data_IF_525180760405
#
_entry.id   IF_525180760405
#
_cell.length_a   1.000
_cell.length_b   1.000
_cell.length_c   1.000
_cell.angle_alpha   90.00
_cell.angle_beta   90.00
_cell.angle_gamma   90.00
#
_symmetry.space_group_name_H-M   'P 1'
#
loop_
_entity.id
_entity.type
_entity.pdbx_description
1 polymer ?
#
# COMPACT_ATOMS: atom_id res chain seq x y z
N UNK A 1 -4.13 11.37 7.39
CA UNK A 1 -4.17 11.65 5.79
C UNK A 1 -5.25 10.48 5.04
N UNK A 2 -4.60 9.53 5.33
CA UNK A 2 -5.51 8.09 4.64
C UNK A 2 -6.29 8.07 5.05
N UNK A 3 -6.87 8.07 6.23
CA UNK A 3 -8.52 7.92 7.24
C UNK A 3 -9.11 9.14 6.52
N UNK A 4 -8.52 10.44 6.12
CA UNK A 4 -9.71 11.63 5.73
C UNK A 4 -9.98 11.33 4.42
N UNK A 5 -9.31 10.70 3.70
CA UNK A 5 -9.43 10.10 2.57
C UNK A 5 -10.70 8.90 2.03
N UNK A 6 -10.42 8.25 2.57
CA UNK A 6 -11.37 7.59 3.17
C UNK A 6 -12.69 7.91 3.58
N UNK A 7 -12.97 8.39 4.55
CA UNK A 7 -14.15 9.64 4.69
C UNK A 7 -14.50 10.39 3.67
N UNK A 8 -13.87 10.49 2.51
CA UNK A 8 -14.47 11.27 1.54
C UNK A 8 -14.97 10.77 0.25
N UNK A 9 -14.20 9.19 -0.23
CA UNK A 9 -15.14 8.41 -0.77
C UNK A 9 -16.12 7.19 -0.93
N UNK A 10 -16.32 7.42 0.71
CA UNK A 10 -17.68 6.50 1.42
C UNK A 10 -18.46 7.67 1.43
N UNK A 11 -18.32 8.98 1.66
CA UNK A 11 -19.39 10.16 2.45
C UNK A 11 -20.61 10.39 1.15
N UNK A 12 -20.43 10.40 0.03
CA UNK A 12 -20.90 10.16 -1.17
C UNK A 12 -21.94 8.92 -1.64
N UNK A 13 -21.95 7.99 -1.40
CA UNK A 13 -22.75 6.65 -2.00
C UNK A 13 -24.21 7.34 -0.82
N UNK A 14 -24.92 7.55 -1.43
CA UNK A 14 -26.72 7.15 -1.02
C UNK A 14 -27.04 6.39 -1.64
N UNK A 15 -27.11 4.85 -0.94
CA UNK A 15 -27.71 3.72 -1.48
C UNK A 15 -29.30 4.36 -1.51
N UNK A 16 -29.88 4.32 -2.80
CA UNK A 16 -31.57 4.38 -3.01
C UNK A 16 -31.83 3.20 -3.31
N UNK A 17 -32.63 2.64 -2.09
CA UNK A 17 -33.50 1.72 -2.07
C UNK A 17 -34.50 1.37 -3.06
N UNK A 18 -34.30 0.40 -4.01
CA UNK A 18 -35.24 0.53 -4.94
C UNK A 18 -36.52 -0.84 -4.46
N UNK A 19 -37.01 -0.42 -4.28
CA UNK A 19 -38.04 -1.77 -3.97
C UNK A 19 -38.83 -2.02 -5.57
N UNK A 20 -38.29 -3.18 -5.77
CA UNK A 20 -38.70 -3.59 -6.90
C UNK A 20 -39.57 -5.18 -7.17
N UNK A 21 -40.63 -5.79 -7.75
CA UNK A 21 -41.47 -6.59 -7.67
C UNK A 21 -40.53 -7.88 -7.50
N UNK A 22 -41.01 -9.14 -6.95
CA UNK A 22 -40.35 -10.51 -6.68
C UNK A 22 -39.75 -11.35 -8.08
N UNK A 23 -40.49 -10.80 -9.01
CA UNK A 23 -39.90 -11.46 -10.38
C UNK A 23 -38.86 -10.98 -10.92
N UNK A 24 -38.35 -9.63 -10.69
CA UNK A 24 -37.34 -9.06 -12.09
C UNK A 24 -36.18 -9.30 -10.80
N UNK A 25 -36.31 -9.76 -9.74
CA UNK A 25 -34.81 -9.79 -8.09
C UNK A 25 -34.58 -11.06 -8.77
N UNK A 26 -35.59 -12.29 -9.18
CA UNK A 26 -35.24 -13.88 -9.60
C UNK A 26 -34.27 -13.74 -10.86
N UNK A 27 -34.27 -13.04 -11.41
CA UNK A 27 -33.84 -13.25 -12.89
C UNK A 27 -32.35 -12.17 -12.33
N UNK A 28 -32.35 -11.12 -11.67
CA UNK A 28 -31.43 -10.70 -11.42
C UNK A 28 -30.34 -11.29 -10.34
N UNK A 29 -30.85 -12.29 -9.47
CA UNK A 29 -30.16 -12.65 -8.53
C UNK A 29 -29.42 -14.16 -9.35
N UNK A 30 -29.70 -14.65 -10.79
CA UNK A 30 -29.59 -15.40 -11.85
C UNK A 30 -28.37 -15.36 -12.41
N UNK A 31 -28.73 -13.88 -13.03
CA UNK A 31 -27.55 -13.12 -13.80
C UNK A 31 -26.20 -12.99 -12.74
N UNK A 32 -26.87 -12.53 -11.31
CA UNK A 32 -25.29 -12.21 -10.61
C UNK A 32 -24.74 -13.44 -10.62
N UNK A 33 -25.01 -14.79 -10.03
CA UNK A 33 -24.76 -16.03 -9.91
C UNK A 33 -23.60 -16.57 -11.25
N UNK A 34 -24.45 -16.22 -11.91
CA UNK A 34 -23.95 -16.64 -13.43
C UNK A 34 -22.63 -15.59 -13.65
N UNK A 35 -22.51 -14.32 -13.23
CA UNK A 35 -21.02 -13.28 -13.77
C UNK A 35 -20.72 -13.92 -12.85
N UNK A 36 -20.97 -14.15 -11.65
CA UNK A 36 -20.07 -14.78 -10.23
C UNK A 36 -19.17 -15.60 -10.40
N UNK A 37 -20.05 -16.80 -11.61
CA UNK A 37 -19.31 -18.24 -11.90
C UNK A 37 -18.03 -18.23 -12.75
N UNK A 38 -18.39 -17.02 -13.71
CA UNK A 38 -17.25 -16.72 -14.73
C UNK A 38 -15.86 -16.53 -13.89
N UNK A 39 -15.32 -15.94 -12.71
CA UNK A 39 -14.78 -15.08 -12.23
C UNK A 39 -13.82 -15.73 -11.06
N UNK A 40 -12.67 -16.25 -11.41
CA UNK A 40 -11.45 -16.98 -10.98
C UNK A 40 -11.28 -16.36 -9.39
N UNK A 41 -12.35 -16.59 -8.52
CA UNK A 41 -12.23 -16.31 -7.46
C UNK A 41 -10.88 -17.52 -6.44
N UNK A 42 -11.01 -18.33 -6.97
CA UNK A 42 -9.70 -19.60 -6.25
C UNK A 42 -8.34 -19.16 -6.38
N UNK A 43 -8.30 -18.61 -7.91
CA UNK A 43 -6.81 -17.71 -7.76
C UNK A 43 -6.57 -16.52 -7.07
N UNK A 44 -7.91 -15.90 -7.02
CA UNK A 44 -7.61 -14.91 -6.14
C UNK A 44 -7.72 -14.91 -4.41
N UNK A 45 -8.25 -15.96 -3.95
CA UNK A 45 -8.12 -16.43 -2.95
C UNK A 45 -6.89 -17.29 -2.18
N UNK A 46 -6.33 -17.97 -2.86
CA UNK A 46 -4.77 -18.27 -2.96
C UNK A 46 -4.01 -17.46 -2.70
N UNK A 47 -3.85 -15.84 -3.00
CA UNK A 47 -3.44 -15.08 -3.27
C UNK A 47 -3.58 -14.16 -2.14
N UNK A 48 -4.50 -13.98 -1.70
CA UNK A 48 -5.26 -13.62 -0.12
C UNK A 48 -4.80 -14.22 0.80
N UNK A 49 -4.79 -15.75 0.74
CA UNK A 49 -4.34 -16.76 1.76
C UNK A 49 -2.76 -16.31 1.98
N UNK A 50 -1.55 -16.12 0.68
CA UNK A 50 -0.69 -15.85 0.89
C UNK A 50 -0.49 -14.25 1.51
N UNK A 51 -1.27 -13.46 1.56
CA UNK A 51 -0.48 -11.89 1.98
C UNK A 51 -1.23 -12.46 3.33
N UNK A 52 -2.29 -12.45 3.61
CA UNK A 52 -3.12 -12.45 5.27
C UNK A 52 -2.94 -13.68 6.20
N UNK A 53 -1.85 -14.27 5.56
CA UNK A 53 -1.62 -15.98 6.31
C UNK A 53 -1.80 -15.84 7.90
N UNK A 54 -1.99 -14.78 8.54
CA UNK A 54 -2.80 -14.69 9.74
C UNK A 54 -4.03 -14.75 10.04
N UNK A 55 -4.78 -14.32 9.24
CA UNK A 55 -6.14 -14.20 9.08
C UNK A 55 -6.65 -14.49 7.75
N UNK A 56 -8.03 -15.32 8.64
CA UNK A 56 -8.81 -16.01 7.28
C UNK A 56 -9.86 -15.23 7.04
N UNK A 57 -9.57 -14.69 5.82
CA UNK A 57 -10.41 -13.81 4.88
C UNK A 57 -10.76 -14.46 3.87
N UNK A 58 -12.11 -14.56 3.88
CA UNK A 58 -12.81 -15.27 2.44
C UNK A 58 -13.22 -14.19 1.33
N UNK A 59 -12.18 -14.12 0.27
CA UNK A 59 -12.63 -12.81 -0.76
C UNK A 59 -14.46 -13.09 -1.80
N UNK A 60 -14.64 -14.23 -1.87
CA UNK A 60 -16.04 -14.31 -2.72
C UNK A 60 -16.37 -14.63 -1.73
N UNK A 61 -16.97 -14.69 0.20
CA UNK A 61 -17.62 -14.51 0.94
C UNK A 61 -17.82 -13.42 0.97
N UNK A 62 -16.78 -12.31 1.15
CA UNK A 62 -17.13 -10.94 1.29
C UNK A 62 -17.65 -9.54 0.40
N UNK A 63 -17.34 -10.48 -1.30
CA UNK A 63 -18.20 -9.56 -2.24
C UNK A 63 -19.56 -10.17 -2.20
N UNK A 64 -19.77 -11.85 -1.58
CA UNK A 64 -21.76 -11.93 -1.56
C UNK A 64 -22.44 -11.25 -0.25
N UNK A 65 -21.49 -11.26 0.86
CA UNK A 65 -22.18 -10.57 1.41
C UNK A 65 -22.22 -8.81 1.45
N UNK A 66 -21.36 -8.23 0.81
CA UNK A 66 -21.32 -6.69 0.19
C UNK A 66 -22.77 -6.57 -0.56
N UNK A 67 -22.55 -7.34 -1.42
CA UNK A 67 -24.18 -7.92 -2.19
C UNK A 67 -25.34 -7.62 -1.54
N UNK A 68 -25.61 -8.27 -0.63
CA UNK A 68 -26.66 -8.96 0.36
C UNK A 68 -26.73 -7.67 1.29
N UNK A 69 -25.70 -7.15 1.80
CA UNK A 69 -25.72 -6.57 3.28
C UNK A 69 -25.62 -5.09 2.93
N UNK A 70 -24.69 -4.48 1.64
CA UNK A 70 -24.29 -3.49 1.56
C UNK A 70 -23.21 -2.57 2.79
N UNK A 71 -23.00 -3.30 3.57
CA UNK A 71 -21.83 -2.57 4.79
C UNK A 71 -20.87 -3.51 4.66
N UNK A 72 -19.31 -2.50 3.97
CA UNK A 72 -18.61 -3.22 4.22
C UNK A 72 -17.97 -2.92 5.38
N UNK A 73 -17.99 -2.63 6.51
CA UNK A 73 -17.14 -2.47 7.85
C UNK A 73 -17.91 -3.43 8.88
N UNK A 74 -18.92 -4.15 8.64
CA UNK A 74 -19.54 -5.62 9.86
C UNK A 74 -18.21 -6.53 9.50
N UNK A 75 -17.59 -6.68 8.41
CA UNK A 75 -16.64 -7.70 7.90
C UNK A 75 -15.08 -7.62 8.72
N UNK A 76 -14.71 -6.37 8.85
CA UNK A 76 -13.60 -5.69 9.23
C UNK A 76 -13.24 -5.21 11.21
N UNK A 77 -13.03 -5.74 11.71
CA UNK A 77 -12.57 -5.57 13.13
C UNK A 77 -11.35 -4.99 13.08
N UNK A 78 -11.08 -3.72 12.38
CA UNK A 78 -9.60 -3.07 12.52
C UNK A 78 -9.28 -2.52 13.51
N UNK A 79 -9.85 -2.22 14.32
CA UNK A 79 -8.66 -1.91 15.84
C UNK A 79 -8.77 -2.82 16.89
N UNK A 80 -8.95 -3.85 16.87
CA UNK A 80 -8.37 -5.05 17.69
C UNK A 80 -6.87 -5.72 17.35
N UNK A 81 -7.06 -5.88 15.66
CA UNK A 81 -6.11 -6.17 14.50
C UNK A 81 -5.04 -5.27 14.87
N UNK A 82 -5.32 -3.75 14.74
CA UNK A 82 -3.92 -3.24 14.54
C UNK A 82 -3.45 -3.11 16.13
N UNK A 83 -4.23 -3.01 17.24
CA UNK A 83 -3.45 -2.92 18.98
C UNK A 83 -2.61 -3.74 18.81
N UNK A 84 -2.95 -5.46 18.38
CA UNK A 84 -2.38 -6.77 18.31
C UNK A 84 -1.36 -6.76 17.51
N UNK A 85 -1.49 -6.42 16.83
CA UNK A 85 -0.03 -6.32 15.67
C UNK A 85 1.02 -5.23 15.98
N UNK A 86 0.69 -4.05 16.54
CA UNK A 86 1.62 -3.78 17.35
C UNK A 86 2.56 -3.67 18.56
N UNK A 87 1.33 -4.51 19.22
CA UNK A 87 1.74 -5.58 20.45
C UNK A 87 3.15 -6.33 20.07
N UNK A 88 2.35 -7.34 19.10
CA UNK A 88 3.17 -8.03 18.32
C UNK A 88 4.91 -7.29 17.66
N UNK A 89 4.46 -6.72 17.04
CA UNK A 89 5.60 -5.79 16.90
C UNK A 89 6.54 -5.07 17.79
N UNK A 90 5.83 -4.46 18.83
CA UNK A 90 6.72 -4.18 19.70
C UNK A 90 7.58 -5.34 20.74
N UNK A 91 6.92 -6.39 20.89
CA UNK A 91 7.60 -7.58 21.54
C UNK A 91 8.69 -8.16 20.47
N UNK A 92 8.56 -7.99 19.51
CA UNK A 92 9.81 -8.40 18.43
C UNK A 92 11.03 -7.35 18.88
N UNK A 93 10.38 -6.57 18.91
CA UNK A 93 11.66 -5.53 18.56
C UNK A 93 11.92 -5.42 19.81
N UNK A 94 11.65 -5.84 21.11
CA UNK A 94 12.20 -5.79 22.68
C UNK A 94 14.11 -6.14 23.14
N UNK A 95 13.79 -7.44 21.61
CA UNK A 95 15.19 -8.21 21.73
C UNK A 95 16.21 -7.26 21.28
N UNK A 96 16.29 -7.10 19.90
CA UNK A 96 16.89 -5.50 19.35
C UNK A 96 17.08 -4.70 20.52
N UNK A 97 15.96 -4.04 20.77
CA UNK A 97 16.13 -2.44 22.22
C UNK A 97 16.73 -3.11 23.40
N UNK A 98 16.77 -3.86 23.53
CA UNK A 98 17.40 -4.45 25.08
C UNK A 98 18.83 -4.38 24.28
N UNK A 99 19.38 -5.60 23.29
CA UNK A 99 21.15 -5.12 23.12
C UNK A 99 21.60 -3.81 22.66
N UNK A 100 21.09 -3.10 22.02
CA UNK A 100 20.70 -1.53 21.70
C UNK A 100 21.09 -0.71 22.61
N UNK A 101 20.38 -1.08 23.58
CA UNK A 101 20.36 -0.19 25.22
C UNK A 101 21.73 -0.52 25.92
N UNK A 102 21.94 -1.75 26.05
CA UNK A 102 23.06 -2.22 26.70
C UNK A 102 24.83 -1.62 25.91
N UNK A 103 24.26 -2.11 24.44
CA UNK A 103 25.53 -1.37 23.70
C UNK A 103 25.65 0.59 24.13
N UNK A 104 24.34 1.10 24.19
CA UNK A 104 24.47 2.52 24.78
C UNK A 104 25.24 2.54 25.80
N UNK A 105 24.57 1.97 27.08
CA UNK A 105 24.99 1.97 28.27
C UNK A 105 26.88 1.43 28.49
N UNK A 106 27.02 0.55 27.53
CA UNK A 106 28.25 -0.23 27.91
C UNK A 106 29.38 1.05 26.83
N UNK A 107 28.90 1.60 26.01
CA UNK A 107 30.04 3.20 24.99
C UNK A 107 29.63 4.17 26.65
N UNK A 108 28.33 4.72 27.32
CA UNK A 108 28.32 5.52 28.16
C UNK A 108 29.49 5.34 29.35
N UNK A 109 29.58 4.20 30.20
CA UNK A 109 30.69 3.27 30.92
C UNK A 109 31.93 3.51 30.36
N UNK A 110 32.47 2.93 29.07
CA UNK A 110 33.52 3.17 28.75
C UNK A 110 33.82 4.74 28.64
N UNK A 111 32.74 5.45 27.96
CA UNK A 111 33.51 6.51 28.26
C UNK A 111 33.78 7.41 29.57
N UNK A 112 32.74 6.99 30.19
CA UNK A 112 33.22 7.45 31.64
C UNK A 112 34.52 7.33 32.21
N UNK A 113 34.82 5.75 32.36
CA UNK A 113 35.83 5.15 32.79
C UNK A 113 37.19 5.75 31.83
N UNK A 114 37.24 6.00 30.73
CA UNK A 114 38.27 6.36 29.87
C UNK A 114 39.34 7.73 30.14
N UNK A 115 38.30 8.52 31.01
CA UNK A 115 38.96 9.94 31.46
C UNK A 115 39.78 9.59 32.72
N UNK A 116 39.39 8.12 33.47
CA UNK A 116 40.51 7.80 34.11
C UNK A 116 41.76 7.47 33.84
N UNK A 117 41.77 6.60 32.27
CA UNK A 117 43.06 6.19 31.85
C UNK A 117 43.53 7.61 30.82
N UNK A 118 45.00 8.17 30.99
CA UNK A 118 45.77 9.02 30.05
C UNK A 118 46.54 8.54 28.91
N UNK A 119 45.69 7.23 28.40
CA UNK A 119 45.60 6.89 26.93
C UNK A 119 45.01 7.16 25.94
N UNK A 120 44.83 8.18 25.24
CA UNK A 120 43.85 8.95 24.78
C UNK A 120 43.31 8.04 23.13
N UNK A 121 44.47 7.21 22.67
CA UNK A 121 44.06 6.08 21.92
C UNK A 121 43.01 4.55 22.28
N UNK A 122 43.36 4.25 23.61
CA UNK A 122 42.90 3.16 24.02
C UNK A 122 41.88 3.55 23.83
N UNK A 123 40.87 4.87 24.42
CA UNK A 123 39.53 5.45 24.27
C UNK A 123 39.05 5.81 23.36
N UNK A 124 39.62 6.24 22.23
CA UNK A 124 39.26 5.83 20.88
C UNK A 124 38.79 5.02 20.42
N UNK A 125 39.53 4.31 20.64
CA UNK A 125 39.45 2.18 19.86
C UNK A 125 38.05 1.77 20.63
N UNK A 126 38.41 1.94 22.08
CA UNK A 126 37.26 1.41 22.48
C UNK A 126 35.84 1.77 21.79
N UNK A 127 35.51 3.27 21.71
CA UNK A 127 34.45 3.87 21.26
C UNK A 127 34.30 3.31 19.84
N UNK A 128 35.34 3.14 19.15
CA UNK A 128 34.66 2.45 17.46
C UNK A 128 34.76 1.15 17.70
N UNK A 129 35.07 0.09 18.37
CA UNK A 129 34.24 -0.84 18.50
C UNK A 129 32.95 -1.00 19.21
N UNK A 130 32.73 -0.34 19.41
CA UNK A 130 30.96 -0.47 20.24
C UNK A 130 29.96 0.06 19.36
N UNK A 131 30.69 1.57 18.39
CA UNK A 131 30.09 2.06 18.09
C UNK A 131 29.99 1.32 16.00
N UNK A 132 31.16 0.25 16.01
CA UNK A 132 30.69 -0.46 14.64
C UNK A 132 30.02 -1.62 14.80
N UNK A 133 30.01 -2.31 16.35
CA UNK A 133 28.97 -3.06 16.80
C UNK A 133 27.59 -3.04 16.70
N UNK A 134 27.81 -1.71 17.17
CA UNK A 134 25.82 -1.08 17.21
C UNK A 134 25.48 -0.81 15.68
N UNK A 135 26.27 -0.49 14.72
CA UNK A 135 26.10 0.01 13.53
C UNK A 135 26.14 -1.05 12.47
N UNK A 136 26.56 -2.06 12.70
CA UNK A 136 26.21 -3.63 12.46
C UNK A 136 25.25 -4.58 12.68
N UNK A 137 24.59 -4.24 14.12
CA UNK A 137 23.32 -4.53 14.01
C UNK A 137 22.13 -4.05 13.67
N UNK A 138 22.26 -2.45 13.27
CA UNK A 138 21.60 -1.68 12.90
C UNK A 138 21.16 -1.69 11.79
N UNK A 139 22.23 -2.26 10.39
CA UNK A 139 22.10 -2.09 9.52
C UNK A 139 21.85 -3.39 9.05
N UNK A 140 22.13 -4.77 9.96
CA UNK A 140 21.65 -5.94 9.55
C UNK A 140 19.84 -6.05 9.59
N UNK A 141 19.27 -5.74 11.01
CA UNK A 141 18.17 -5.36 11.12
C UNK A 141 17.34 -4.27 10.38
N UNK A 142 17.55 -3.62 9.71
CA UNK A 142 17.63 -2.63 8.81
C UNK A 142 17.14 -3.40 7.53
N UNK A 143 18.57 -3.96 6.40
CA UNK A 143 17.90 -4.87 5.61
C UNK A 143 17.33 -5.82 5.34
N UNK A 144 17.42 -6.27 6.86
CA UNK A 144 15.61 -7.14 7.11
C UNK A 144 14.85 -7.03 6.59
N UNK A 145 14.41 -5.29 7.36
CA UNK A 145 13.10 -4.88 7.10
C UNK A 145 12.67 -4.49 5.94
N UNK A 146 14.31 -3.77 4.95
CA UNK A 146 13.71 -3.70 3.66
C UNK A 146 13.86 -5.16 2.86
N UNK A 147 13.96 -6.09 2.88
CA UNK A 147 13.77 -6.79 2.75
C UNK A 147 12.44 -7.88 2.47
N UNK A 148 11.93 -7.37 3.54
CA UNK A 148 10.46 -7.94 4.26
C UNK A 148 9.63 -6.56 3.76
N UNK A 149 9.88 -5.10 3.66
CA UNK A 149 9.59 -4.52 2.89
C UNK A 149 9.02 -4.84 0.87
N UNK A 150 10.35 -5.23 0.34
CA UNK A 150 10.39 -5.74 -1.07
C UNK A 150 9.28 -7.00 -1.17
N UNK A 151 9.12 -7.86 -0.02
CA UNK A 151 8.53 -9.05 -0.26
C UNK A 151 7.10 -8.95 -0.20
N UNK A 152 6.38 -7.78 0.73
CA UNK A 152 5.54 -7.19 1.04
C UNK A 152 5.20 -6.31 -0.67
N UNK A 153 5.48 -5.55 -0.85
CA UNK A 153 5.06 -4.90 -2.00
C UNK A 153 5.40 -5.98 -3.20
N UNK A 154 6.08 -7.01 -3.61
CA UNK A 154 5.68 -7.92 -4.85
C UNK A 154 4.50 -8.30 -4.58
N UNK A 155 4.12 -9.01 -3.32
CA UNK A 155 3.04 -10.16 -2.76
C UNK A 155 1.94 -8.80 -3.29
N UNK A 156 1.93 -7.45 -3.17
CA UNK A 156 0.48 -7.03 -3.40
C UNK A 156 0.61 -6.31 -4.73
N UNK A 157 1.46 -6.40 -5.28
CA UNK A 157 1.39 -6.25 -6.96
C UNK A 157 1.09 -7.52 -7.49
N UNK A 158 1.72 -8.97 -7.10
CA UNK A 158 0.95 -10.20 -7.58
C UNK A 158 -0.63 -10.44 -7.82
N UNK A 159 -0.82 -9.85 -6.34
CA UNK A 159 -2.36 -10.14 -5.88
C UNK A 159 -3.05 -8.54 -7.54
N UNK A 160 -2.59 -7.64 -7.29
CA UNK A 160 -3.22 -6.44 -8.18
C UNK A 160 -3.08 -7.31 -9.61
N UNK A 161 -2.08 -7.97 -10.13
CA UNK A 161 -2.02 -8.96 -11.57
C UNK A 161 -3.12 -9.59 -11.82
N UNK A 162 -3.61 -10.75 -10.59
CA UNK A 162 -4.59 -11.44 -10.38
C UNK A 162 -5.92 -10.66 -10.54
N UNK A 163 -6.20 -10.05 -9.90
CA UNK A 163 -7.94 -9.56 -9.60
C UNK A 163 -8.08 -8.99 -10.89
N UNK A 164 -6.80 -8.07 -11.75
CA UNK A 164 -7.21 -7.83 -12.88
C UNK A 164 -7.59 -8.44 -13.98
N UNK A 165 -7.77 -9.18 -14.21
CA UNK A 165 -8.31 -10.48 -15.44
C UNK A 165 -9.77 -10.42 -15.04
N UNK A 166 -10.36 -10.48 -13.99
CA UNK A 166 -11.55 -10.82 -13.37
C UNK A 166 -12.20 -9.26 -13.00
N UNK A 167 -11.52 -8.60 -13.06
CA UNK A 167 -12.07 -7.05 -12.88
C UNK A 167 -12.54 -6.91 -14.11
N UNK A 168 -11.73 -7.09 -15.28
CA UNK A 168 -11.94 -6.84 -16.90
C UNK A 168 -13.07 -7.57 -16.94
N UNK A 169 -13.27 -8.61 -16.73
CA UNK A 169 -14.49 -9.64 -17.03
C UNK A 169 -16.21 -8.88 -16.49
N UNK A 170 -15.57 -8.44 -15.07
CA UNK A 170 -16.58 -7.77 -14.59
C UNK A 170 -16.81 -6.43 -14.95
N UNK A 171 -16.45 -5.56 -15.16
CA UNK A 171 -15.96 -4.10 -15.90
C UNK A 171 -16.54 -4.30 -17.47
N UNK A 172 -16.44 -5.24 -18.60
CA UNK A 172 -16.99 -5.61 -19.41
C UNK A 172 -18.46 -6.33 -19.55
N UNK A 173 -18.73 -6.78 -18.67
CA UNK A 173 -20.34 -7.46 -18.35
C UNK A 173 -20.94 -5.81 -17.80
N UNK A 174 -20.78 -5.04 -17.41
CA UNK A 174 -21.19 -3.89 -17.29
C UNK A 174 -21.71 -3.06 -18.21
N UNK A 175 -21.12 -3.26 -19.39
CA UNK A 175 -21.61 -2.59 -20.77
C UNK A 175 -20.08 -1.36 -21.11
N UNK A 176 -19.23 -1.66 -20.17
CA UNK A 176 -17.77 -0.92 -20.34
C UNK A 176 -17.26 -1.10 -21.89
N UNK A 177 -17.28 0.27 -22.86
CA UNK A 177 -16.52 0.11 -23.69
C UNK A 177 -14.80 -0.14 -24.24
N UNK A 178 -14.71 -1.23 -25.02
CA UNK A 178 -13.43 -1.59 -25.13
C UNK A 178 -12.10 -0.71 -24.81
N UNK A 179 -12.53 0.70 -25.28
CA UNK A 179 -11.59 1.62 -25.19
C UNK A 179 -11.29 1.60 -23.34
N UNK A 180 -12.16 1.72 -22.82
CA UNK A 180 -12.01 1.58 -21.11
C UNK A 180 -10.88 0.01 -21.15
N UNK A 181 -11.13 -1.05 -21.27
CA UNK A 181 -10.32 -2.26 -21.15
C UNK A 181 -8.76 -1.72 -21.75
N UNK A 182 -8.60 -0.95 -23.13
CA UNK A 182 -7.05 -0.73 -23.47
C UNK A 182 -6.97 0.42 -22.38
N UNK A 183 -7.64 1.40 -21.39
CA UNK A 183 -7.28 2.24 -20.58
C UNK A 183 -6.71 1.58 -19.40
N UNK A 184 -7.24 0.51 -18.54
CA UNK A 184 -7.25 -0.08 -17.93
C UNK A 184 -5.48 -1.16 -17.87
N UNK A 185 -5.16 -1.80 -19.01
CA UNK A 185 -4.27 -1.55 -19.36
C UNK A 185 -2.97 -1.53 -19.24
N UNK A 186 -3.33 -0.28 -19.95
CA UNK A 186 -2.30 1.11 -19.54
C UNK A 186 -2.00 1.45 -18.80
N UNK A 187 -3.22 1.82 -17.71
CA UNK A 187 -3.25 2.17 -16.48
C UNK A 187 -2.12 0.99 -15.33
N UNK A 188 -2.52 0.01 -16.00
CA UNK A 188 -1.90 -1.10 -14.87
C UNK A 188 -0.26 -1.15 -15.51
N UNK A 189 -0.10 -1.37 -16.40
CA UNK A 189 1.30 -1.30 -16.91
C UNK A 189 1.92 -0.15 -16.61
N UNK A 190 1.24 1.37 -16.19
CA UNK A 190 2.33 2.18 -15.49
C UNK A 190 1.97 2.10 -14.27
N UNK A 191 1.28 1.41 -13.72
CA UNK A 191 1.98 0.94 -12.17
C UNK A 191 2.30 0.30 -11.80
N UNK A 192 2.92 -0.79 -12.76
CA UNK A 192 3.93 -2.05 -12.55
C UNK A 192 4.80 -1.27 -13.05
N UNK A 193 5.20 -0.28 -13.90
CA UNK A 193 6.38 0.43 -13.73
C UNK A 193 6.86 1.53 -13.28
N UNK A 194 6.06 1.94 -12.30
CA UNK A 194 5.77 2.88 -10.78
C UNK A 194 6.75 2.39 -9.90
N UNK A 195 6.20 1.12 -9.87
CA UNK A 195 6.44 0.19 -8.38
C UNK A 195 7.87 -0.46 -9.01
N UNK A 196 8.07 -1.01 -9.97
CA UNK A 196 9.23 -1.57 -10.30
C UNK A 196 10.17 -0.58 -10.19
N UNK A 197 9.93 0.74 -11.05
CA UNK A 197 10.95 2.12 -10.58
C UNK A 197 11.50 2.13 -8.97
N UNK A 198 10.17 2.34 -8.30
CA UNK A 198 10.24 2.17 -6.80
C UNK A 198 10.93 1.33 -5.91
N UNK A 199 11.27 -0.13 -6.67
CA UNK A 199 11.77 -0.97 -5.70
C UNK A 199 13.28 -1.31 -5.98
N UNK A 200 13.48 -0.22 -7.27
CA UNK A 200 14.69 -0.74 -7.83
C UNK A 200 15.67 0.44 -7.65
N UNK A 201 14.52 1.65 -7.68
CA UNK A 201 15.75 3.10 -7.47
C UNK A 201 15.30 3.66 -5.56
N UNK A 202 14.23 3.79 -5.39
CA UNK A 202 14.20 3.95 -4.15
C UNK A 202 14.36 3.36 -3.27
N UNK A 203 14.23 2.10 -2.90
CA UNK A 203 14.53 1.54 -2.02
C UNK A 203 16.18 1.01 -1.96
N UNK A 204 17.24 0.97 -2.63
CA UNK A 204 18.59 1.18 -2.56
C UNK A 204 18.97 2.15 -2.02
N UNK A 205 18.25 3.49 -2.47
CA UNK A 205 18.37 5.07 -2.09
C UNK A 205 18.36 5.39 -0.86
N UNK A 206 17.31 4.51 -0.28
CA UNK A 206 17.01 5.00 1.29
C UNK A 206 17.71 3.57 2.07
N UNK A 207 18.52 2.82 1.39
CA UNK A 207 20.17 1.69 2.36
C UNK A 207 21.06 2.53 2.40
N UNK A 208 21.44 3.42 1.18
CA UNK A 208 22.19 4.40 0.77
C UNK A 208 22.31 5.63 1.86
N UNK A 209 21.23 5.95 2.29
CA UNK A 209 20.97 7.17 2.97
C UNK A 209 21.39 6.62 4.29
N UNK A 210 20.56 5.57 5.09
CA UNK A 210 21.02 5.33 6.45
C UNK A 210 22.58 4.91 6.52
N UNK A 211 23.38 4.35 5.61
CA UNK A 211 24.71 4.17 4.91
C UNK A 211 25.45 5.25 5.36
N UNK A 212 25.30 6.04 4.52
CA UNK A 212 25.93 7.22 4.84
C UNK A 212 25.59 8.35 5.69
N UNK A 213 24.73 8.55 6.72
CA UNK A 213 24.17 8.60 7.64
C UNK A 213 24.42 8.35 9.11
N UNK A 214 24.94 7.13 8.93
CA UNK A 214 25.90 6.35 10.03
C UNK A 214 27.20 6.87 10.07
N UNK A 215 27.94 6.61 9.10
CA UNK A 215 29.09 7.13 8.69
C UNK A 215 29.51 8.50 9.02
N UNK A 216 28.20 9.71 8.64
CA UNK A 216 28.42 11.01 8.95
C UNK A 216 28.54 11.01 10.50
N UNK A 217 27.67 10.48 10.82
CA UNK A 217 27.52 10.12 12.66
C UNK A 217 28.88 10.05 13.18
N UNK A 218 29.79 8.93 12.80
CA UNK A 218 30.87 7.96 12.82
C UNK A 218 32.05 9.12 13.01
N UNK A 219 32.31 10.15 11.97
CA UNK A 219 33.00 10.91 11.59
C UNK A 219 32.81 12.41 12.71
N UNK A 220 31.62 12.48 13.15
CA UNK A 220 31.66 13.84 13.69
C UNK A 220 31.66 14.93 13.87
N UNK A 221 31.85 14.99 12.00
CA UNK A 221 32.06 16.02 11.45
C UNK A 221 30.78 16.17 10.16
N UNK A 222 30.59 17.21 9.78
CA UNK A 222 29.19 17.12 9.34
C UNK A 222 29.85 16.98 7.92
N UNK A 223 30.15 16.55 7.42
CA UNK A 223 31.49 16.51 5.97
C UNK A 223 30.14 15.54 5.28
N UNK A 224 29.59 14.47 5.35
CA UNK A 224 28.39 14.42 4.22
C UNK A 224 26.89 14.54 4.62
N UNK A 225 26.35 15.85 5.35
CA UNK A 225 25.35 16.36 5.87
C UNK A 225 24.44 16.32 4.43
N UNK A 226 25.22 16.88 3.73
CA UNK A 226 24.76 17.61 2.42
C UNK A 226 24.09 16.39 1.36
N UNK A 227 24.76 15.07 1.40
CA UNK A 227 24.40 13.69 0.76
C UNK A 227 23.03 13.43 1.17
N UNK A 228 23.13 13.00 2.72
CA UNK A 228 22.38 12.95 3.29
C UNK A 228 20.63 13.58 3.07
N UNK A 229 20.55 15.07 3.07
CA UNK A 229 19.87 15.30 2.75
C UNK A 229 18.97 15.77 1.44
N UNK A 230 20.02 15.60 0.29
CA UNK A 230 20.38 15.33 -0.58
C UNK A 230 19.37 14.00 -1.26
N UNK A 231 19.84 12.85 -1.01
CA UNK A 231 19.07 11.47 -0.93
C UNK A 231 17.41 11.79 -0.69
N UNK A 232 17.31 12.27 0.93
CA UNK A 232 16.39 12.51 1.51
C UNK A 232 15.26 13.38 0.25
N UNK A 233 15.55 14.42 0.11
CA UNK A 233 14.73 15.18 -0.91
C UNK A 233 14.75 14.48 -2.07
N UNK A 234 15.61 13.71 -2.67
CA UNK A 234 15.31 12.86 -3.79
C UNK A 234 14.32 11.64 -3.52
N UNK A 235 14.24 10.67 -2.42
CA UNK A 235 13.37 10.11 -2.21
C UNK A 235 11.70 10.49 -2.04
N UNK A 236 12.00 11.47 -1.61
CA UNK A 236 11.00 12.12 -1.18
C UNK A 236 9.60 12.81 -2.47
N UNK A 237 11.08 13.20 -3.58
CA UNK A 237 10.09 13.47 -5.00
C UNK A 237 10.02 12.56 -5.52
N UNK A 238 10.75 11.66 -5.70
CA UNK A 238 10.29 10.14 -6.51
C UNK A 238 8.99 9.77 -5.86
N UNK A 239 8.87 9.89 -4.82
CA UNK A 239 7.37 9.27 -4.12
C UNK A 239 6.52 10.02 -4.36
N UNK A 240 6.60 11.50 -4.08
CA UNK A 240 5.78 12.51 -4.74
C UNK A 240 5.33 12.36 -6.04
N UNK A 241 6.01 12.54 -7.32
CA UNK A 241 5.93 12.13 -8.46
C UNK A 241 5.57 11.04 -8.63
N UNK A 242 5.50 9.98 -8.29
CA UNK A 242 4.81 8.53 -8.48
C UNK A 242 3.63 8.62 -8.84
N UNK A 243 3.10 9.56 -7.12
CA UNK A 243 1.30 9.63 -6.76
C UNK A 243 0.85 10.88 -8.36
N UNK A 244 2.03 11.29 -8.51
CA UNK A 244 1.28 12.71 -9.49
C UNK A 244 1.13 11.76 -10.97
N UNK A 245 2.37 11.34 -11.50
CA UNK A 245 1.92 10.26 -12.46
C UNK A 245 0.52 9.80 -12.62
N UNK A 246 0.03 9.23 -11.15
CA UNK A 246 -1.01 8.16 -11.46
C UNK A 246 -1.95 9.52 -11.47
N UNK A 247 -2.61 10.15 -10.84
CA UNK A 247 -3.34 11.40 -10.97
C UNK A 247 -3.11 12.30 -12.20
N UNK A 248 -1.88 12.74 -12.74
CA UNK A 248 -2.08 13.15 -14.37
C UNK A 248 -2.97 12.05 -15.20
N UNK A 249 -2.45 10.90 -14.74
CA UNK A 249 -3.04 9.78 -16.14
C UNK A 249 -4.65 9.89 -15.78
N UNK A 250 -5.39 10.05 -14.54
CA UNK A 250 -6.43 9.86 -14.29
C UNK A 250 -6.76 11.41 -15.14
N UNK A 251 -6.58 12.66 -14.57
CA UNK A 251 -7.14 13.89 -15.55
C UNK A 251 -7.01 13.54 -16.77
N UNK A 252 -5.68 12.76 -17.42
CA UNK A 252 -6.18 12.53 -19.27
C UNK A 252 -7.04 11.98 -19.45
N UNK A 253 -7.15 11.00 -18.92
CA UNK A 253 -8.36 9.85 -18.95
C UNK A 253 -9.85 10.60 -18.59
N UNK A 254 -9.77 10.99 -17.79
CA UNK A 254 -10.97 12.34 -17.62
C UNK A 254 -11.15 13.15 -19.44
N UNK A 255 -10.62 13.88 -19.60
CA UNK A 255 -10.33 14.63 -20.34
C UNK A 255 -10.43 13.56 -21.90
N UNK A 256 -10.61 12.46 -21.98
CA UNK A 256 -10.24 11.72 -23.14
C UNK A 256 -11.87 10.63 -23.45
N UNK A 257 -11.96 10.06 -22.31
CA UNK A 257 -13.05 9.66 -22.23
C UNK A 257 -14.48 9.24 -22.59
N UNK A 258 -15.16 10.81 -22.49
CA UNK A 258 -16.20 11.60 -23.13
C UNK A 258 -16.36 11.71 -24.27
N UNK A 259 -14.80 11.78 -25.13
CA UNK A 259 -15.01 12.36 -26.57
C UNK A 259 -14.68 10.86 -27.27
N UNK A 260 -14.37 9.65 -26.85
CA UNK A 260 -14.21 8.35 -27.54
C UNK A 260 -15.76 8.14 -27.49
N UNK A 261 -16.58 8.15 -26.16
CA UNK A 261 -17.75 7.55 -25.77
C UNK A 261 -18.28 8.61 -26.46
N UNK A 262 -18.57 9.52 -26.73
CA UNK A 262 -19.55 10.27 -28.14
C UNK A 262 -19.30 10.28 -29.57
N UNK A 263 -18.39 9.49 -29.92
CA UNK A 263 -18.26 8.67 -30.96
C UNK A 263 -18.71 7.75 -31.46
N UNK A 264 -18.73 6.61 -30.33
CA UNK A 264 -19.43 5.67 -29.94
C UNK A 264 -20.50 5.39 -30.18
N UNK A 265 -21.13 6.37 -29.74
CA UNK A 265 -22.78 6.75 -29.56
C UNK A 265 -22.88 6.90 -30.46
N UNK A 266 -22.88 7.69 -31.49
CA UNK A 266 -22.96 7.92 -32.97
C UNK A 266 -22.73 7.25 -34.00
N UNK A 267 -22.02 6.38 -33.90
CA UNK A 267 -21.63 5.32 -34.60
C UNK A 267 -22.80 3.65 -34.19
N UNK A 268 -23.04 3.34 -32.95
CA UNK A 268 -24.20 3.01 -32.27
C UNK A 268 -25.34 3.11 -32.74
N UNK A 269 -26.00 4.31 -32.66
CA UNK A 269 -27.30 4.80 -32.95
C UNK A 269 -27.37 4.90 -34.75
N UNK A 270 -26.62 5.12 -35.75
CA UNK A 270 -26.38 4.75 -37.13
C UNK A 270 -27.06 3.43 -37.73
N UNK A 271 -26.83 2.52 -36.09
CA UNK A 271 -27.07 0.98 -36.70
C UNK A 271 -28.22 0.10 -36.28
N UNK A 272 -28.59 1.04 -34.85
CA UNK A 272 -29.80 0.81 -34.07
C UNK A 272 -31.01 0.93 -34.56
N UNK A 273 -31.17 2.07 -35.69
CA UNK A 273 -32.43 2.54 -36.63
C UNK A 273 -32.68 1.96 -37.62
N UNK A 274 -31.93 0.66 -37.74
CA UNK A 274 -31.92 -0.52 -39.20
C UNK A 274 -33.52 -1.39 -38.53
N UNK A 275 -33.65 -1.20 -37.26
CA UNK A 275 -34.31 -2.84 -36.47
C UNK A 275 -35.53 -2.27 -36.06
N UNK A 276 -37.20 -1.87 -36.38
CA UNK A 276 -37.88 -1.76 -35.55
C UNK A 276 -38.70 -2.67 -35.27
N UNK A 277 -38.91 -2.38 -34.08
CA UNK A 277 -39.88 -3.56 -33.27
C UNK A 277 -39.20 -4.61 -31.90
N UNK A 278 -38.08 -4.66 -31.78
CA UNK A 278 -37.42 -6.10 -31.25
C UNK A 278 -36.85 -5.35 -29.97
N UNK A 279 -36.56 -3.97 -29.88
CA UNK A 279 -35.94 -3.13 -28.58
C UNK A 279 -35.86 -3.47 -27.15
N UNK A 280 -37.61 -2.86 -27.04
CA UNK A 280 -37.94 -2.59 -25.81
C UNK A 280 -37.52 -4.24 -24.56
N UNK A 281 -37.97 -5.21 -25.08
CA UNK A 281 -37.81 -6.70 -24.08
C UNK A 281 -35.92 -6.73 -24.15
N UNK A 282 -35.08 -6.72 -25.14
CA UNK A 282 -33.78 -6.85 -25.47
C UNK A 282 -33.27 -5.59 -24.43
N UNK A 283 -33.36 -4.65 -24.71
CA UNK A 283 -33.21 -3.45 -23.73
C UNK A 283 -33.14 -3.78 -22.26
N UNK A 284 -34.61 -3.80 -21.42
CA UNK A 284 -34.83 -4.09 -20.53
C UNK A 284 -33.63 -5.30 -19.86
N UNK A 285 -33.76 -6.28 -20.36
CA UNK A 285 -32.63 -7.74 -20.04
C UNK A 285 -31.05 -7.39 -20.31
N UNK A 286 -30.94 -6.21 -20.95
CA UNK A 286 -29.73 -5.98 -21.37
C UNK A 286 -29.06 -4.69 -20.22
N UNK A 287 -30.03 -3.97 -19.53
CA UNK A 287 -30.04 -3.10 -18.75
C UNK A 287 -30.06 -3.85 -17.31
N UNK A 288 -30.82 -4.49 -16.94
CA UNK A 288 -30.90 -5.85 -15.69
C UNK A 288 -29.38 -6.32 -15.56
N UNK A 289 -29.03 -7.05 -16.39
CA UNK A 289 -27.54 -7.17 -16.74
C UNK A 289 -26.77 -6.50 -16.27
N UNK A 290 -26.43 -5.42 -16.86
CA UNK A 290 -25.78 -4.24 -17.03
C UNK A 290 -25.61 -3.48 -15.71
N UNK A 291 -26.55 -2.99 -14.66
CA UNK A 291 -26.92 -3.03 -13.45
C UNK A 291 -26.32 -3.88 -12.51
N UNK A 292 -26.56 -5.20 -12.87
CA UNK A 292 -26.08 -6.21 -12.10
C UNK A 292 -24.49 -6.22 -12.09
N UNK A 293 -24.10 -6.65 -13.10
CA UNK A 293 -22.32 -6.14 -13.44
C UNK A 293 -21.67 -5.25 -12.60
N UNK A 294 -22.22 -3.97 -12.64
CA UNK A 294 -22.19 -2.38 -12.00
C UNK A 294 -21.51 -2.97 -10.55
N UNK A 295 -22.81 -3.37 -10.13
CA UNK A 295 -22.81 -4.26 -8.47
C UNK A 295 -21.96 -4.83 -8.19
N UNK A 296 -21.24 -6.08 -8.72
CA UNK A 296 -20.57 -7.07 -8.65
C UNK A 296 -19.08 -6.43 -9.21
N UNK A 297 -19.09 -6.13 -9.58
CA UNK A 297 -17.72 -4.57 -9.82
C UNK A 297 -17.46 -3.80 -8.97
N UNK A 298 -18.41 -3.58 -8.05
CA UNK A 298 -18.23 -2.40 -7.61
C UNK A 298 -17.92 -3.39 -5.70
N UNK A 299 -18.56 -4.37 -5.54
CA UNK A 299 -18.33 -4.77 -4.48
C UNK A 299 -16.93 -5.57 -4.28
N UNK A 300 -16.67 -5.72 -5.81
CA UNK A 300 -15.40 -6.54 -6.09
C UNK A 300 -13.91 -5.33 -5.88
N UNK A 301 -14.32 -4.29 -6.62
CA UNK A 301 -13.37 -3.14 -6.18
C UNK A 301 -13.13 -3.35 -4.59
N UNK A 302 -14.27 -2.94 -3.87
CA UNK A 302 -14.38 -2.54 -2.20
C UNK A 302 -13.78 -3.95 -1.79
N UNK A 303 -13.87 -5.01 -1.48
CA UNK A 303 -13.29 -6.53 -1.66
C UNK A 303 -11.86 -6.31 -1.56
N UNK A 304 -11.63 -5.52 -2.91
CA UNK A 304 -10.45 -6.02 -3.20
C UNK A 304 -9.36 -4.48 -2.12
N UNK A 305 -9.97 -3.62 -2.21
CA UNK A 305 -9.70 -2.18 -1.22
C UNK A 305 -9.50 -2.82 0.42
N UNK A 306 -9.90 -3.44 0.81
CA UNK A 306 -10.16 -4.43 1.83
C UNK A 306 -9.09 -5.13 2.07
N UNK A 307 -8.52 -5.91 1.20
CA UNK A 307 -7.73 -6.45 1.61
C UNK A 307 -6.40 -6.12 1.26
N UNK A 308 -6.31 -5.31 0.26
CA UNK A 308 -4.83 -4.46 0.02
C UNK A 308 -4.41 -3.35 1.52
N UNK A 309 -5.65 -2.80 2.33
CA UNK A 309 -5.49 -2.15 3.51
C UNK A 309 -5.11 -2.90 4.57
N UNK A 310 -5.57 -4.47 4.72
CA UNK A 310 -5.09 -5.21 5.18
C UNK A 310 -3.74 -5.93 5.09
N UNK A 311 -3.45 -6.32 4.14
CA UNK A 311 -1.96 -6.90 3.70
C UNK A 311 -0.80 -5.52 3.91
N UNK A 312 -1.36 -4.28 3.68
CA UNK A 312 -0.26 -3.30 3.99
C UNK A 312 0.05 -2.66 5.36
N UNK A 313 -1.38 -3.12 6.24
CA UNK A 313 -1.51 -3.09 7.55
C UNK A 313 -0.22 -3.47 8.80
N UNK A 314 -0.18 -4.51 8.50
CA UNK A 314 1.00 -5.23 9.43
C UNK A 314 2.50 -4.68 9.54
N UNK A 315 2.97 -4.98 8.03
CA UNK A 315 4.11 -4.00 7.97
C UNK A 315 4.01 -3.00 7.94
N UNK A 316 3.11 -1.96 7.80
CA UNK A 316 3.06 -0.42 7.87
C UNK A 316 3.13 -0.62 9.64
N UNK A 317 2.42 -1.21 10.65
CA UNK A 317 2.83 -0.72 11.90
C UNK A 317 3.93 -1.80 12.46
N UNK A 318 4.79 -2.33 11.73
CA UNK A 318 5.73 -2.95 12.21
C UNK A 318 7.25 -1.85 11.84
N UNK A 319 7.21 -1.02 10.71
CA UNK A 319 7.99 -0.07 10.13
C UNK A 319 7.73 1.24 11.16
N UNK A 320 6.58 1.92 11.76
CA UNK A 320 6.41 2.27 12.59
C UNK A 320 6.70 1.84 13.86
N UNK A 321 6.59 1.01 14.72
CA UNK A 321 7.29 0.87 16.09
C UNK A 321 8.43 0.68 15.70
N UNK A 322 9.21 0.22 14.70
CA UNK A 322 10.78 0.01 14.84
C UNK A 322 10.71 1.23 14.98
N UNK A 323 10.51 2.23 13.91
CA UNK A 323 11.42 4.01 13.80
C UNK A 323 10.86 4.64 15.35
N UNK A 324 9.73 4.61 15.60
CA UNK A 324 9.73 4.90 16.81
C UNK A 324 10.00 4.53 18.13
N UNK A 325 10.36 2.89 17.75
CA UNK A 325 11.72 2.35 18.98
C UNK A 325 12.66 2.79 18.88
N UNK A 326 13.28 3.31 17.64
CA UNK A 326 14.62 4.01 17.61
C UNK A 326 14.97 5.27 17.59
N UNK A 327 14.00 6.05 17.28
CA UNK A 327 13.76 7.19 17.81
C UNK A 327 13.46 7.72 19.33
N UNK A 328 12.84 6.80 20.30
CA UNK A 328 12.42 6.69 21.75
C UNK A 328 14.16 6.24 22.45
N UNK A 329 15.06 5.36 21.85
CA UNK A 329 16.26 4.90 22.21
C UNK A 329 16.98 5.63 22.38
N UNK A 330 17.07 6.80 20.73
CA UNK A 330 17.94 8.43 20.12
C UNK A 330 18.24 9.03 21.28
N UNK A 331 16.88 9.35 21.82
CA UNK A 331 16.16 10.37 23.06
C UNK A 331 16.70 9.62 24.18
N UNK A 332 16.62 8.87 24.68
CA UNK A 332 17.02 8.20 26.35
C UNK A 332 18.46 7.61 26.36
N UNK A 333 19.26 7.77 25.10
CA UNK A 333 20.59 7.58 24.55
C UNK A 333 21.02 8.89 24.91
N UNK A 334 21.13 9.90 24.49
CA UNK A 334 21.41 11.58 24.67
C UNK A 334 22.07 12.13 25.79
N UNK A 335 21.28 11.85 27.00
CA UNK A 335 22.01 12.45 28.19
C UNK A 335 22.93 11.36 28.77
N UNK A 336 22.68 10.32 28.46
CA UNK A 336 24.08 9.05 28.75
C UNK A 336 25.21 9.00 27.40
N UNK A 337 24.99 9.07 26.91
CA UNK A 337 25.79 8.81 25.78
C UNK A 337 26.70 9.59 24.84
N UNK A 338 27.51 9.44 24.18
CA UNK A 338 28.24 10.11 22.98
C UNK A 338 27.11 10.59 22.37
N UNK A 339 27.07 12.09 21.45
CA UNK A 339 26.69 12.40 20.73
C UNK A 339 26.56 11.68 19.18
N UNK A 340 27.33 11.00 18.79
CA UNK A 340 27.79 9.75 17.82
C UNK A 340 26.53 8.84 17.64
N UNK A 341 26.51 8.12 19.17
CA UNK A 341 25.25 6.88 18.88
C UNK A 341 23.86 7.39 19.20
N UNK A 342 24.05 8.81 19.74
CA UNK A 342 22.69 9.23 19.57
C UNK A 342 21.88 9.64 18.26
N UNK A 343 22.75 10.54 17.76
CA UNK A 343 22.91 10.34 16.16
C UNK A 343 22.74 8.96 15.40
N UNK A 344 23.66 8.33 15.13
CA UNK A 344 23.11 6.99 14.86
C UNK A 344 22.14 6.36 15.01
N UNK A 345 21.42 6.94 16.08
CA UNK A 345 19.85 5.76 16.34
C UNK A 345 18.76 6.69 16.05
N UNK A 346 18.97 7.89 15.92
CA UNK A 346 18.27 9.35 15.57
C UNK A 346 18.12 8.86 13.67
N UNK A 347 19.21 8.45 13.09
CA UNK A 347 19.39 8.37 11.75
C UNK A 347 18.27 7.04 11.35
N UNK A 348 19.45 5.52 12.01
CA UNK A 348 18.49 4.63 12.04
C UNK A 348 16.14 4.69 11.62
N UNK A 349 16.21 5.89 13.12
CA UNK A 349 14.70 6.02 13.43
C UNK A 349 14.27 6.86 11.94
N UNK A 350 14.93 7.68 11.24
CA UNK A 350 14.35 8.31 10.05
C UNK A 350 14.49 7.35 8.59
N UNK A 351 15.55 6.38 8.74
CA UNK A 351 15.66 5.50 7.54
C UNK A 351 13.99 4.64 7.55
N UNK A 352 13.91 4.24 8.68
CA UNK A 352 12.58 3.03 9.13
C UNK A 352 11.03 4.33 9.03
N UNK A 353 10.99 5.10 8.99
CA UNK A 353 10.19 6.49 8.23
C UNK A 353 9.85 6.74 6.99
N UNK A 354 11.27 6.40 6.63
CA UNK A 354 11.24 6.71 4.72
C UNK A 354 10.91 5.21 4.13
N UNK A 355 10.91 4.28 5.00
CA UNK A 355 10.57 2.58 4.22
C UNK A 355 9.01 2.42 4.54
N UNK A 356 8.71 3.14 5.83
CA UNK A 356 7.27 3.42 6.12
C UNK A 356 6.41 4.50 5.01
N UNK A 357 7.59 5.28 4.43
CA UNK A 357 6.49 6.44 3.44
C UNK A 357 6.59 5.78 2.12
N UNK A 358 7.20 4.84 1.57
CA UNK A 358 8.08 3.95 0.74
C UNK A 358 6.27 2.92 0.40
N UNK A 359 6.19 2.15 1.68
CA UNK A 359 4.79 1.03 1.37
C UNK A 359 3.58 1.65 1.44
N UNK A 360 3.34 2.66 2.26
CA UNK A 360 1.95 3.77 2.40
C UNK A 360 2.20 4.78 1.35
N UNK A 361 3.02 4.96 0.08
CA UNK A 361 2.95 5.17 -1.06
C UNK A 361 2.51 4.42 -2.20
N UNK A 362 3.14 3.17 -1.95
CA UNK A 362 2.56 1.66 -2.92
C UNK A 362 1.17 1.27 -2.64
N UNK A 363 0.99 1.27 -1.51
CA UNK A 363 -0.56 1.29 -1.50
C UNK A 363 -1.61 1.94 -1.22
N UNK A 364 -1.10 3.32 -1.31
CA UNK A 364 -2.04 4.45 -1.85
C UNK A 364 -2.23 4.34 -3.50
N UNK A 365 -1.05 4.08 -3.78
CA UNK A 365 -0.86 4.09 -5.69
C UNK A 365 -2.22 2.77 -5.89
N UNK A 366 -2.10 1.40 -4.91
CA UNK A 366 -2.80 0.28 -5.74
C UNK A 366 -3.89 1.08 -4.81
N UNK A 367 -4.68 1.28 -4.15
CA UNK A 367 -6.01 1.71 -3.59
C UNK A 367 -6.58 2.83 -4.42
N UNK A 368 -5.97 4.00 -5.06
CA UNK A 368 -6.30 4.83 -5.59
C UNK A 368 -6.21 4.23 -6.97
N UNK A 369 -5.97 3.24 -7.90
CA UNK A 369 -5.85 2.37 -8.87
C UNK A 369 -7.70 2.07 -8.72
N UNK A 370 -7.48 1.10 -7.84
CA UNK A 370 -9.11 0.33 -7.32
C UNK A 370 -10.16 1.32 -7.72
N UNK A 371 -9.96 2.57 -7.06
CA UNK A 371 -11.04 3.48 -6.55
C UNK A 371 -11.09 3.95 -8.30
N UNK A 372 -10.03 4.55 -8.97
CA UNK A 372 -10.64 5.13 -10.43
C UNK A 372 -11.06 3.99 -11.03
N UNK A 373 -10.53 2.37 -10.71
CA UNK A 373 -11.25 1.19 -12.02
C UNK A 373 -12.91 1.12 -11.33
N UNK A 374 -13.36 1.21 -9.83
CA UNK A 374 -15.03 1.40 -9.28
C UNK A 374 -15.51 2.43 -9.77
N UNK A 375 -14.93 3.52 -10.01
CA UNK A 375 -15.69 5.03 -10.14
C UNK A 375 -15.62 5.24 -11.85
N UNK A 376 -15.15 4.64 -12.56
CA UNK A 376 -15.08 5.04 -14.03
C UNK A 376 -16.72 4.78 -14.85
N UNK A 377 -18.05 4.13 -14.22
CA UNK A 377 -19.00 4.60 -14.82
C UNK A 377 -20.36 4.47 -13.73
N UNK A 378 -19.92 5.64 -13.09
CA UNK A 378 -21.02 6.58 -12.19
C UNK A 378 -21.69 7.35 -13.23
#
# INVERSE_FOLDING_TARGET
>A
MALLFLCLIFGTGRTQKIEAADTETDQAAAAQDELLAELDFDAIQQEVDSLLSSQQFSFAGTVRSLLQDGDPFRTFRAGNAVLSCAKTAFLAQKGLMKELFLFVLAGAVLGSFSSLFEGKQVRDASFYMVYLLALALILKNFQSSGENLKAVITSLVAFMRILTPSYYLAAAAAGGASSAVMFYQMLLLVILAVEKLLLALVLPMIHIYLLIALVNDLSGEEILSHMTELLETCVNGLLKSSLGVLVGMQMIRNLIAPALDSLRQMALWRTAEMIPGIGNAVNAVTELVAGSAVLIRNCFGVTAMLVLLAAGMVPAVQLLVSGLSFRLLAAAAQPVSDKRIAGCLAAAGKGYAMLLRLLLTVEVLFLLTIAILAGTFS
#
